data_IF_813242412744
#
_entry.id   IF_813242412744
#
_cell.length_a   1.000
_cell.length_b   1.000
_cell.length_c   1.000
_cell.angle_alpha   90.00
_cell.angle_beta   90.00
_cell.angle_gamma   90.00
#
_symmetry.space_group_name_H-M   'P 1'
#
loop_
_entity.id
_entity.type
_entity.pdbx_description
1 polymer ?
#
# COMPACT_ATOMS: atom_id res chain seq x y z
N UNK A 1 22.22 -25.93 -27.47
CA UNK A 1 22.59 -26.87 -26.85
C UNK A 1 23.08 -26.33 -25.22
N UNK A 2 22.33 -26.59 -24.11
CA UNK A 2 23.22 -26.91 -22.52
C UNK A 2 24.17 -25.94 -22.51
N UNK A 3 23.88 -25.57 -21.22
CA UNK A 3 23.35 -25.65 -19.66
C UNK A 3 23.43 -24.83 -18.52
N UNK A 4 22.26 -24.24 -17.70
CA UNK A 4 21.91 -24.65 -16.25
C UNK A 4 23.29 -24.87 -15.33
N UNK A 5 22.75 -24.14 -14.33
CA UNK A 5 23.13 -24.43 -12.69
C UNK A 5 24.56 -23.87 -12.15
N UNK A 6 23.78 -22.85 -11.00
CA UNK A 6 24.33 -22.79 -9.32
C UNK A 6 25.77 -22.32 -9.44
N UNK A 7 25.67 -21.24 -8.39
CA UNK A 7 26.86 -21.63 -7.30
C UNK A 7 26.43 -20.37 -6.14
N UNK A 8 26.14 -21.15 -5.07
CA UNK A 8 26.39 -21.35 -3.88
C UNK A 8 26.97 -19.92 -3.08
N UNK A 9 26.70 -19.51 -2.11
CA UNK A 9 27.04 -20.12 -0.63
C UNK A 9 27.90 -19.74 0.05
N UNK A 10 28.22 -18.77 0.68
CA UNK A 10 29.36 -18.15 1.40
C UNK A 10 29.55 -17.78 2.38
N UNK A 11 29.11 -17.69 3.87
CA UNK A 11 28.45 -17.16 4.82
C UNK A 11 30.29 -16.73 5.36
N UNK A 12 30.20 -15.79 5.80
CA UNK A 12 31.72 -15.22 6.22
C UNK A 12 31.45 -15.22 8.19
N UNK A 13 32.59 -15.83 8.45
CA UNK A 13 32.71 -16.18 10.30
C UNK A 13 33.08 -14.65 10.35
N UNK A 14 32.27 -14.58 11.76
CA UNK A 14 32.49 -13.66 12.86
C UNK A 14 34.10 -14.39 13.22
N UNK A 15 34.71 -12.76 13.87
CA UNK A 15 36.16 -12.81 13.94
C UNK A 15 36.31 -11.84 15.18
N UNK A 16 35.67 -13.02 16.32
CA UNK A 16 36.05 -11.94 17.63
C UNK A 16 37.76 -12.67 18.04
N UNK A 17 38.28 -11.06 17.71
CA UNK A 17 39.73 -10.82 18.67
C UNK A 17 39.19 -10.02 20.33
N UNK A 18 39.50 -11.21 21.21
CA UNK A 18 39.36 -10.36 22.36
C UNK A 18 39.94 -9.58 23.12
N UNK A 19 40.11 -9.74 24.54
CA UNK A 19 40.42 -9.02 25.72
C UNK A 19 40.55 -7.46 25.69
N UNK A 20 40.12 -6.87 26.81
CA UNK A 20 40.08 -5.64 27.49
C UNK A 20 38.59 -5.11 28.45
N UNK A 21 38.56 -5.18 29.53
CA UNK A 21 37.20 -4.65 30.30
C UNK A 21 38.27 -3.13 30.32
N UNK A 22 36.86 -2.03 30.18
CA UNK A 22 36.49 -1.07 31.16
C UNK A 22 35.30 -0.60 31.15
N UNK A 23 34.21 -0.66 31.79
CA UNK A 23 33.15 0.06 32.08
C UNK A 23 33.96 1.77 32.33
N UNK A 24 32.66 2.93 31.96
CA UNK A 24 32.59 3.79 32.53
C UNK A 24 31.95 4.93 31.60
N UNK A 25 30.62 4.93 32.02
CA UNK A 25 29.77 6.37 31.42
C UNK A 25 30.22 7.79 31.97
N UNK A 26 30.42 8.58 30.44
CA UNK A 26 30.12 9.82 30.47
C UNK A 26 29.47 9.99 28.98
N UNK A 27 27.92 10.98 29.44
CA UNK A 27 27.35 11.15 28.69
C UNK A 27 27.40 12.80 27.65
N UNK A 28 25.88 12.77 26.79
CA UNK A 28 25.49 13.81 26.38
C UNK A 28 26.02 14.13 25.05
N UNK A 29 25.29 14.00 24.18
CA UNK A 29 24.04 15.02 23.08
C UNK A 29 23.32 13.94 22.74
N UNK A 30 21.95 14.63 22.21
CA UNK A 30 21.08 14.67 21.78
C UNK A 30 21.15 13.90 20.15
N UNK A 31 20.03 12.82 19.85
CA UNK A 31 19.19 12.93 18.88
C UNK A 31 17.85 11.97 19.39
N UNK A 32 16.77 12.48 19.52
CA UNK A 32 15.44 11.45 19.38
C UNK A 32 15.69 11.01 18.65
N UNK A 33 15.86 9.55 18.18
CA UNK A 33 15.51 9.21 17.10
C UNK A 33 14.40 8.09 17.70
N UNK A 34 12.75 8.65 17.68
CA UNK A 34 11.76 7.54 17.50
C UNK A 34 12.06 7.41 16.32
N UNK A 35 12.59 5.98 16.65
CA UNK A 35 12.83 4.75 15.73
C UNK A 35 11.19 4.12 15.76
N UNK A 36 9.85 5.07 14.93
CA UNK A 36 8.76 4.70 14.91
C UNK A 36 8.77 3.51 14.48
N UNK A 37 8.40 2.30 15.06
CA UNK A 37 7.93 1.04 15.07
C UNK A 37 6.89 1.18 13.79
N UNK A 38 7.65 1.50 12.27
CA UNK A 38 6.91 1.06 11.16
C UNK A 38 6.76 -0.25 11.43
N UNK A 39 5.53 -0.44 11.68
CA UNK A 39 4.67 -1.59 11.20
C UNK A 39 4.60 -2.34 10.16
N UNK A 40 5.45 -2.39 9.41
CA UNK A 40 5.23 -3.58 8.26
C UNK A 40 4.65 -4.48 8.34
N UNK A 41 2.94 -3.93 7.76
CA UNK A 41 1.86 -4.15 7.74
C UNK A 41 2.95 -5.33 7.09
N UNK A 42 2.28 -6.82 6.89
CA UNK A 42 2.78 -8.01 5.87
C UNK A 42 2.58 -7.87 4.38
N UNK A 43 3.25 -8.13 3.95
CA UNK A 43 3.01 -7.94 2.53
C UNK A 43 1.66 -8.69 2.03
N UNK A 44 0.32 -7.82 1.19
CA UNK A 44 -0.53 -8.21 1.34
C UNK A 44 -0.95 -9.45 0.44
N UNK A 45 -0.66 -10.14 1.13
CA UNK A 45 -1.24 -11.50 0.63
C UNK A 45 -3.03 -11.29 0.40
N UNK A 46 -3.36 -11.85 -0.55
CA UNK A 46 -4.64 -12.06 -1.25
C UNK A 46 -5.42 -10.67 -1.36
N UNK A 47 -4.71 -9.73 -2.51
CA UNK A 47 -5.91 -9.20 -3.47
C UNK A 47 -6.52 -10.20 -4.03
N UNK A 48 -8.02 -10.37 -4.15
CA UNK A 48 -8.86 -10.86 -5.33
C UNK A 48 -9.26 -9.86 -5.67
N UNK A 49 -9.27 -10.10 -7.42
CA UNK A 49 -9.45 -9.28 -8.33
C UNK A 49 -11.25 -9.34 -8.51
N UNK A 50 -12.00 -9.30 -7.54
CA UNK A 50 -13.32 -9.21 -7.87
C UNK A 50 -14.01 -8.15 -8.05
N UNK A 51 -15.37 -8.11 -8.80
CA UNK A 51 -16.01 -6.49 -8.71
C UNK A 51 -16.15 -6.54 -7.19
N UNK A 52 -15.46 -5.10 -6.87
CA UNK A 52 -15.63 -4.40 -5.48
C UNK A 52 -17.25 -3.61 -5.69
N UNK A 53 -17.84 -3.52 -4.37
CA UNK A 53 -19.01 -2.68 -4.30
C UNK A 53 -18.19 -2.21 -2.63
N UNK A 54 -18.69 -0.41 -2.64
CA UNK A 54 -17.90 0.36 -1.86
C UNK A 54 -19.59 0.61 -1.04
N UNK A 55 -19.61 0.82 0.06
CA UNK A 55 -20.50 1.57 0.93
C UNK A 55 -20.04 2.90 1.37
N UNK A 56 -21.15 3.60 2.65
CA UNK A 56 -20.47 4.85 2.77
C UNK A 56 -19.40 4.99 3.60
N UNK A 57 -18.91 4.19 4.18
CA UNK A 57 -17.73 4.25 5.28
C UNK A 57 -16.56 4.02 4.47
N UNK A 58 -16.72 3.30 3.52
CA UNK A 58 -15.28 3.09 2.47
C UNK A 58 -15.50 4.09 1.65
N UNK A 59 -16.59 5.19 1.00
CA UNK A 59 -16.69 6.15 0.24
C UNK A 59 -15.65 7.32 1.15
N UNK A 60 -16.59 7.35 2.56
CA UNK A 60 -15.86 8.52 3.48
C UNK A 60 -14.72 8.36 3.91
N UNK A 61 -13.54 6.95 3.53
CA UNK A 61 -12.26 6.85 4.01
C UNK A 61 -11.49 7.05 2.97
N UNK A 62 -12.20 7.11 1.64
CA UNK A 62 -11.19 7.74 0.26
C UNK A 62 -10.24 8.97 0.74
N UNK A 63 -8.89 9.03 0.26
CA UNK A 63 -8.10 10.44 0.32
C UNK A 63 -7.77 10.42 -1.21
N UNK A 64 -7.30 11.75 -0.90
CA UNK A 64 -6.10 12.03 -1.77
C UNK A 64 -5.02 11.62 -2.11
N UNK A 65 -4.88 11.62 -4.02
CA UNK A 65 -3.63 11.08 -4.07
C UNK A 65 -3.49 8.82 -3.68
N UNK A 66 -4.67 8.71 -3.35
CA UNK A 66 -4.87 7.26 -3.35
C UNK A 66 -4.46 6.53 -4.52
N UNK A 67 -3.56 5.44 -4.77
CA UNK A 67 -3.59 4.29 -5.86
C UNK A 67 -4.71 3.74 -6.49
N UNK A 68 -4.62 3.41 -7.55
CA UNK A 68 -5.82 2.53 -7.89
C UNK A 68 -5.69 1.02 -6.59
N UNK A 69 -4.81 1.13 -6.59
CA UNK A 69 -4.81 -0.99 -5.25
C UNK A 69 -4.75 0.18 -4.41
N UNK A 70 -4.53 0.94 -3.77
CA UNK A 70 -4.92 0.97 -2.34
C UNK A 70 -6.36 1.89 -2.38
N UNK A 71 -6.71 1.99 -3.15
CA UNK A 71 -8.25 2.00 -3.62
C UNK A 71 -9.15 0.42 -3.11
N UNK A 72 -8.29 -0.16 -4.22
CA UNK A 72 -9.26 -1.36 -4.33
C UNK A 72 -8.72 -2.00 -3.39
N UNK A 73 -7.69 -2.19 -2.33
CA UNK A 73 -7.82 -2.75 -1.19
C UNK A 73 -8.77 -2.27 -0.10
N UNK A 74 -8.67 -0.75 -0.16
CA UNK A 74 -9.60 -0.10 1.00
C UNK A 74 -11.39 -0.89 0.60
N UNK A 75 -11.74 -1.02 -0.58
CA UNK A 75 -13.02 -1.68 -1.05
C UNK A 75 -13.05 -2.75 -0.92
N UNK A 76 -11.92 -3.68 -0.93
CA UNK A 76 -11.72 -4.69 -0.75
C UNK A 76 -12.28 -5.96 -2.52
N UNK A 77 -11.80 -5.02 -3.63
CA UNK A 77 -12.06 -5.32 -4.84
C UNK A 77 -11.89 -4.13 -5.95
N UNK A 78 -11.85 -4.34 -6.88
CA UNK A 78 -11.55 -3.37 -8.02
C UNK A 78 -12.85 -2.81 -8.58
N UNK A 79 -12.53 -1.58 -9.15
CA UNK A 79 -14.01 -0.72 -10.19
C UNK A 79 -14.24 -1.51 -11.71
N UNK A 80 -14.63 -1.53 -12.32
CA UNK A 80 -15.02 -0.81 -13.85
C UNK A 80 -14.67 0.08 -14.00
N UNK A 81 -13.70 -0.27 -15.24
CA UNK A 81 -13.04 1.22 -16.25
C UNK A 81 -13.81 1.46 -16.79
N UNK A 82 -14.94 2.89 -17.07
CA UNK A 82 -15.81 4.13 -17.46
C UNK A 82 -15.03 4.07 -18.64
N UNK A 83 -14.27 5.34 -17.98
CA UNK A 83 -13.30 6.19 -19.01
C UNK A 83 -11.64 6.14 -18.90
N UNK A 84 -11.33 6.51 -19.75
CA UNK A 84 -9.57 6.55 -20.22
C UNK A 84 -9.23 7.85 -21.28
N UNK A 85 -9.00 8.80 -20.56
CA UNK A 85 -8.12 9.81 -21.61
C UNK A 85 -7.14 10.24 -21.28
N UNK A 86 -5.77 10.44 -22.10
CA UNK A 86 -4.16 10.51 -21.73
C UNK A 86 -4.02 10.00 -20.30
N UNK A 87 -3.93 11.12 -19.40
CA UNK A 87 -3.23 10.83 -17.82
C UNK A 87 -5.08 10.58 -16.55
N UNK A 88 -5.73 10.72 -17.46
CA UNK A 88 -6.42 10.24 -16.77
C UNK A 88 -7.90 9.24 -16.96
N UNK A 89 -8.25 8.73 -15.87
CA UNK A 89 -8.98 7.29 -15.79
C UNK A 89 -10.23 7.62 -14.63
N UNK A 90 -11.50 7.00 -15.24
CA UNK A 90 -12.77 6.86 -14.35
C UNK A 90 -13.32 6.02 -14.49
N UNK A 91 -13.54 5.36 -13.40
CA UNK A 91 -13.44 3.76 -12.56
C UNK A 91 -14.61 4.13 -11.75
N UNK A 92 -15.49 3.36 -12.23
CA UNK A 92 -17.16 3.03 -11.55
C UNK A 92 -16.84 1.76 -10.59
N UNK A 93 -17.77 2.37 -9.20
CA UNK A 93 -17.85 1.10 -8.18
C UNK A 93 -19.07 0.95 -7.71
N UNK A 94 -19.64 -0.38 -8.33
CA UNK A 94 -21.02 -0.59 -7.59
C UNK A 94 -21.69 0.11 -6.62
N UNK A 95 -22.46 0.32 -5.80
CA UNK A 95 -22.68 0.88 -4.55
C UNK A 95 -23.25 -0.28 -3.73
N UNK A 96 -22.94 -0.19 -2.35
CA UNK A 96 -23.66 -1.44 -1.19
C UNK A 96 -24.48 -0.04 -0.28
N UNK A 97 -25.57 -0.53 0.27
CA UNK A 97 -26.28 0.01 1.39
C UNK A 97 -26.80 1.38 0.29
N UNK A 98 -26.90 2.49 0.73
CA UNK A 98 -27.80 3.59 0.51
C UNK A 98 -27.28 4.35 -0.82
N UNK A 99 -25.89 3.82 -1.41
CA UNK A 99 -25.17 4.36 -2.83
C UNK A 99 -25.46 3.18 -3.64
N UNK A 100 -26.48 3.60 -4.88
CA UNK A 100 -25.91 2.90 -6.19
C UNK A 100 -24.93 2.66 -6.83
N UNK A 101 -24.06 4.06 -6.84
CA UNK A 101 -22.55 3.47 -7.47
C UNK A 101 -21.89 4.69 -7.29
N UNK A 102 -20.36 4.68 -6.92
CA UNK A 102 -19.40 5.49 -6.99
C UNK A 102 -18.84 5.98 -8.48
N UNK A 103 -17.78 7.03 -8.64
CA UNK A 103 -17.35 6.74 -9.93
C UNK A 103 -15.67 7.56 -9.13
N UNK A 104 -15.18 7.30 -9.77
CA UNK A 104 -13.65 7.82 -9.14
C UNK A 104 -13.00 8.26 -9.86
N UNK A 105 -12.08 9.78 -10.17
CA UNK A 105 -11.46 9.89 -11.06
C UNK A 105 -9.61 9.84 -10.93
N UNK A 106 -9.19 9.08 -11.52
CA UNK A 106 -7.74 9.18 -11.35
C UNK A 106 -6.69 9.70 -12.08
N UNK A 107 -6.08 10.96 -11.90
CA UNK A 107 -5.13 11.83 -12.50
C UNK A 107 -3.85 11.43 -12.40
N UNK A 108 -2.89 10.83 -13.52
CA UNK A 108 -1.82 10.54 -13.72
C UNK A 108 -1.41 8.89 -12.47
N UNK A 109 -2.50 7.96 -12.48
CA UNK A 109 -2.80 6.97 -11.73
C UNK A 109 -3.18 7.39 -9.83
N UNK A 110 -3.89 8.48 -9.90
CA UNK A 110 -3.68 9.08 -8.28
C UNK A 110 -5.27 9.62 -8.37
N UNK A 111 -5.79 9.46 -7.40
CA UNK A 111 -7.05 9.57 -6.93
C UNK A 111 -7.17 10.70 -6.39
N UNK A 112 -7.73 11.79 -7.60
CA UNK A 112 -7.80 12.88 -7.44
C UNK A 112 -9.40 13.90 -7.31
N UNK A 113 -10.37 12.68 -7.80
CA UNK A 113 -11.90 13.20 -7.19
C UNK A 113 -13.01 12.29 -7.52
N UNK A 114 -13.55 12.35 -6.78
CA UNK A 114 -14.87 10.83 -6.60
C UNK A 114 -16.21 11.55 -6.02
N UNK A 115 -17.02 10.84 -7.04
CA UNK A 115 -18.33 11.39 -6.40
C UNK A 115 -19.41 10.33 -6.37
N UNK A 116 -20.63 10.14 -5.58
CA UNK A 116 -21.12 9.24 -5.41
C UNK A 116 -23.09 9.60 -5.94
N UNK A 117 -23.83 8.23 -6.47
CA UNK A 117 -24.81 8.88 -6.64
C UNK A 117 -25.58 8.03 -5.27
N UNK A 118 -26.50 8.30 -4.68
CA UNK A 118 -27.44 7.84 -3.59
C UNK A 118 -28.54 7.18 -4.51
N UNK A 119 -29.01 6.21 -3.72
CA UNK A 119 -30.32 5.55 -4.51
C UNK A 119 -31.78 6.45 -3.82
N UNK A 120 -32.89 6.77 -4.46
CA UNK A 120 -34.04 7.54 -4.22
C UNK A 120 -34.79 6.82 -3.39
#
# INVERSE_FOLDING_TARGET
MRTNRINQGGCYMVKHFGLGAIFISIGLLAACSQDEEVTTKAPFEDYKASQGYINEGEFEALEDDMTREEVAQLIGGVGELYKEEDYIETIIYKGEGNIDFAMLRFEDGKLDMWNKHDKE
#
